data_IF_633000947902
#
_entry.id   IF_633000947902
#
_cell.length_a   1.000
_cell.length_b   1.000
_cell.length_c   1.000
_cell.angle_alpha   90.00
_cell.angle_beta   90.00
_cell.angle_gamma   90.00
#
_symmetry.space_group_name_H-M   'P 1'
#
loop_
_entity.id
_entity.type
_entity.pdbx_description
1 polymer ?
#
# COMPACT_ATOMS: atom_id res chain seq x y z
N UNK A 1 -14.39 -72.50 11.26
CA UNK A 1 -13.42 -72.54 11.88
C UNK A 1 -12.77 -70.92 12.04
N UNK A 2 -13.35 -69.96 12.46
CA UNK A 2 -12.57 -68.55 11.90
C UNK A 2 -11.41 -68.63 12.99
N UNK A 3 -10.34 -68.59 12.99
CA UNK A 3 -9.05 -67.83 13.54
C UNK A 3 -8.93 -66.37 12.93
N UNK A 4 -9.81 -65.45 13.66
CA UNK A 4 -9.49 -63.54 13.80
C UNK A 4 -8.06 -63.99 13.99
N UNK A 5 -6.94 -63.57 13.61
CA UNK A 5 -5.77 -62.89 13.96
C UNK A 5 -6.13 -61.74 14.58
N UNK A 6 -6.01 -61.42 15.28
CA UNK A 6 -5.90 -60.46 16.11
C UNK A 6 -4.47 -59.63 16.24
N UNK A 7 -4.49 -58.61 15.20
CA UNK A 7 -3.29 -57.94 14.92
C UNK A 7 -3.00 -57.01 16.45
N UNK A 8 -2.07 -57.67 17.05
CA UNK A 8 -1.26 -56.61 18.12
C UNK A 8 -0.99 -54.90 17.79
N UNK A 9 -1.63 -54.22 17.66
CA UNK A 9 -1.20 -52.87 17.64
C UNK A 9 0.06 -52.66 18.31
N UNK A 10 1.26 -52.30 17.78
CA UNK A 10 2.28 -52.17 18.66
C UNK A 10 2.55 -51.16 19.06
N UNK A 11 2.07 -50.57 20.81
CA UNK A 11 2.58 -49.50 20.79
C UNK A 11 3.45 -48.59 21.21
N UNK A 12 3.50 -47.65 20.92
CA UNK A 12 4.85 -46.51 20.62
C UNK A 12 5.49 -46.84 21.73
N UNK A 13 6.85 -46.97 21.69
CA UNK A 13 7.85 -46.97 22.76
C UNK A 13 7.95 -45.89 23.77
N UNK A 14 8.11 -46.08 25.09
CA UNK A 14 8.07 -45.13 26.09
C UNK A 14 9.06 -43.89 25.35
N UNK A 15 10.39 -43.96 25.09
CA UNK A 15 10.74 -43.07 24.61
C UNK A 15 10.60 -42.02 23.55
N UNK A 16 9.56 -42.69 22.41
CA UNK A 16 8.79 -42.08 21.64
C UNK A 16 7.88 -41.26 21.81
N UNK A 17 6.96 -41.58 23.17
CA UNK A 17 6.26 -41.25 23.60
C UNK A 17 5.88 -39.93 24.51
N UNK A 18 7.28 -39.52 25.01
CA UNK A 18 8.05 -38.79 25.78
C UNK A 18 8.86 -37.78 24.69
N UNK A 19 8.99 -38.35 23.73
CA UNK A 19 9.54 -37.41 22.98
C UNK A 19 8.82 -36.34 22.33
N UNK A 20 7.39 -37.44 21.89
CA UNK A 20 6.20 -36.78 20.78
C UNK A 20 5.43 -35.59 21.85
N UNK A 21 5.47 -36.10 23.57
CA UNK A 21 4.98 -34.92 24.26
C UNK A 21 5.29 -33.85 24.36
N UNK A 22 6.88 -33.77 24.69
CA UNK A 22 7.47 -32.55 24.75
C UNK A 22 7.38 -31.77 23.56
N UNK A 23 7.73 -32.65 22.45
CA UNK A 23 7.95 -31.87 20.96
C UNK A 23 6.73 -31.22 20.36
N UNK A 24 5.55 -31.92 20.44
CA UNK A 24 4.24 -31.10 19.79
C UNK A 24 3.88 -29.76 20.74
N UNK A 25 3.86 -29.74 21.98
CA UNK A 25 3.52 -28.22 22.17
C UNK A 25 4.96 -27.21 21.47
N UNK A 26 6.52 -27.74 21.70
CA UNK A 26 6.60 -27.05 21.49
C UNK A 26 6.73 -26.13 19.86
N UNK A 27 6.71 -27.13 19.17
CA UNK A 27 6.25 -27.33 17.70
C UNK A 27 4.34 -25.97 17.81
N UNK A 28 3.98 -26.44 18.08
CA UNK A 28 3.04 -25.29 18.66
C UNK A 28 3.11 -24.03 19.14
N UNK A 29 3.98 -23.93 19.92
CA UNK A 29 4.36 -22.46 20.53
C UNK A 29 5.25 -21.74 19.12
N UNK A 30 6.18 -22.52 18.36
CA UNK A 30 6.43 -22.21 17.63
C UNK A 30 5.69 -21.63 16.52
N UNK A 31 4.56 -22.36 16.17
CA UNK A 31 3.82 -21.98 14.91
C UNK A 31 2.45 -20.74 15.31
N UNK A 32 2.55 -20.82 16.58
CA UNK A 32 1.80 -19.47 17.11
C UNK A 32 2.79 -18.10 17.24
N UNK A 33 4.05 -18.29 17.50
CA UNK A 33 4.80 -17.22 17.23
C UNK A 33 4.41 -16.83 16.14
N UNK A 34 5.34 -17.28 15.36
CA UNK A 34 4.99 -17.33 13.83
C UNK A 34 3.80 -16.66 12.89
N UNK A 35 2.71 -16.96 13.28
CA UNK A 35 1.62 -16.32 12.81
C UNK A 35 1.47 -15.19 13.39
N UNK A 36 1.19 -15.09 14.90
CA UNK A 36 1.28 -14.02 15.46
C UNK A 36 2.38 -12.78 14.92
N UNK A 37 3.30 -12.84 14.82
CA UNK A 37 4.02 -12.50 14.35
C UNK A 37 4.00 -11.36 12.89
N UNK A 38 3.60 -12.83 12.36
CA UNK A 38 3.08 -12.44 10.55
C UNK A 38 1.99 -11.03 10.79
N UNK A 39 1.28 -11.32 11.31
CA UNK A 39 -0.45 -10.35 11.78
C UNK A 39 0.03 -9.47 12.50
N UNK A 40 0.56 -9.18 13.19
CA UNK A 40 0.92 -8.17 13.80
C UNK A 40 1.60 -6.89 12.73
N UNK A 41 3.08 -7.80 12.31
CA UNK A 41 3.73 -6.96 11.34
C UNK A 41 2.94 -6.49 10.22
N UNK A 42 2.19 -7.18 9.19
CA UNK A 42 1.74 -6.64 8.45
C UNK A 42 0.66 -5.73 8.33
N UNK A 43 0.16 -5.26 9.89
CA UNK A 43 -1.11 -4.26 10.50
C UNK A 43 -0.03 -3.05 10.98
N UNK A 44 1.23 -2.97 11.83
CA UNK A 44 1.85 -2.12 11.67
C UNK A 44 2.45 -1.17 10.07
N UNK A 45 2.99 -2.48 9.34
CA UNK A 45 3.67 -1.72 8.28
C UNK A 45 2.52 -1.30 7.50
N UNK A 46 0.86 -1.57 7.20
CA UNK A 46 0.42 -0.97 6.61
C UNK A 46 0.18 0.25 7.09
N UNK A 47 -0.02 0.41 8.70
CA UNK A 47 -0.76 1.64 9.00
C UNK A 47 0.89 3.28 8.44
N UNK A 48 1.82 2.31 9.07
CA UNK A 48 2.98 2.98 8.95
C UNK A 48 3.46 3.71 7.39
N UNK A 49 3.00 3.01 6.51
CA UNK A 49 3.06 3.11 4.77
C UNK A 49 1.87 3.90 5.05
N UNK A 50 0.79 3.96 5.42
CA UNK A 50 -0.77 4.76 5.13
C UNK A 50 -0.26 6.34 5.98
N UNK A 51 0.31 6.45 7.16
CA UNK A 51 0.50 7.54 7.74
C UNK A 51 1.67 8.58 6.76
N UNK A 52 2.61 8.09 6.20
CA UNK A 52 3.54 8.85 5.20
C UNK A 52 3.22 8.68 4.30
N UNK A 53 2.21 8.23 3.22
CA UNK A 53 0.97 8.86 2.36
C UNK A 53 0.67 9.89 2.57
N UNK A 54 -0.58 9.77 3.60
CA UNK A 54 -0.70 11.37 4.14
C UNK A 54 -0.17 11.96 4.76
N UNK A 55 1.11 12.18 5.44
CA UNK A 55 2.23 13.37 5.76
C UNK A 55 2.52 13.79 4.35
N UNK A 56 3.00 12.89 3.41
CA UNK A 56 3.32 13.13 1.78
C UNK A 56 2.08 13.88 1.04
N UNK A 57 1.29 13.29 1.19
CA UNK A 57 0.09 14.44 0.76
C UNK A 57 0.15 15.67 1.53
N UNK A 58 -0.31 16.14 2.52
CA UNK A 58 -0.36 17.12 3.07
C UNK A 58 1.03 18.92 2.71
N UNK A 59 2.13 17.63 2.55
CA UNK A 59 3.16 18.36 2.14
C UNK A 59 3.49 19.03 1.10
N UNK A 60 2.88 17.88 -0.17
CA UNK A 60 2.48 18.79 -1.54
C UNK A 60 1.40 19.61 -1.25
N UNK A 61 0.32 19.24 -0.43
CA UNK A 61 -1.11 20.35 -0.32
C UNK A 61 -0.12 21.72 -0.35
N UNK A 62 0.47 21.67 0.89
CA UNK A 62 1.43 22.94 1.28
C UNK A 62 2.20 23.64 0.16
N UNK A 63 2.94 22.59 -0.75
CA UNK A 63 4.16 23.46 -1.47
C UNK A 63 3.03 24.07 -2.59
N UNK A 64 1.59 23.10 -3.16
CA UNK A 64 0.96 23.79 -4.01
C UNK A 64 0.44 25.56 -3.64
N UNK A 65 0.28 25.38 -2.16
CA UNK A 65 -0.17 26.59 -1.80
C UNK A 65 0.50 27.60 -1.97
N UNK A 66 1.72 26.76 -1.24
CA UNK A 66 2.60 28.22 -1.60
C UNK A 66 3.21 28.46 -2.87
N UNK A 67 2.94 28.06 -4.20
CA UNK A 67 3.25 28.37 -5.62
C UNK A 67 1.77 29.20 -5.76
N UNK A 68 0.36 29.20 -5.63
CA UNK A 68 -0.41 29.97 -6.31
C UNK A 68 -1.11 30.28 -4.95
N UNK A 69 -1.80 31.37 -4.93
CA UNK A 69 -3.07 31.21 -4.37
C UNK A 69 -4.28 31.33 -5.01
N UNK A 70 -5.35 30.96 -4.30
CA UNK A 70 -6.94 30.95 -4.71
C UNK A 70 -7.44 29.46 -4.91
N UNK A 71 -8.39 28.82 -5.77
CA UNK A 71 -8.77 27.35 -6.10
C UNK A 71 -7.90 27.18 -7.09
N UNK A 72 -8.45 25.64 -7.09
CA UNK A 72 -7.98 24.60 -7.98
C UNK A 72 -9.00 25.04 -9.23
N UNK A 73 -8.35 24.68 -10.59
CA UNK A 73 -9.03 25.13 -11.78
C UNK A 73 -8.17 24.45 -12.72
N UNK A 74 -9.06 24.24 -14.11
CA UNK A 74 -8.44 23.37 -15.35
C UNK A 74 -9.10 24.32 -16.49
N UNK A 75 -8.30 24.51 -17.29
CA UNK A 75 -8.57 25.14 -18.65
C UNK A 75 -9.19 23.79 -19.59
N UNK A 76 -9.09 22.62 -19.09
CA UNK A 76 -9.17 21.17 -19.98
C UNK A 76 -7.98 20.28 -20.38
N UNK A 77 -6.66 21.29 -20.52
CA UNK A 77 -5.40 20.37 -20.78
C UNK A 77 -4.53 20.96 -19.39
N UNK A 78 -4.53 22.26 -18.52
CA UNK A 78 -3.88 22.37 -17.98
C UNK A 78 -4.45 22.21 -16.65
N UNK A 79 -3.99 22.14 -15.27
CA UNK A 79 -4.36 22.29 -13.45
C UNK A 79 -3.63 23.36 -13.57
N UNK A 80 -4.31 24.16 -12.81
CA UNK A 80 -3.85 25.54 -12.00
C UNK A 80 -4.12 25.64 -10.35
N UNK A 81 -3.44 26.62 -9.53
CA UNK A 81 -3.80 27.04 -8.17
C UNK A 81 -3.65 28.27 -8.47
N UNK A 82 -4.86 29.34 -8.17
CA UNK A 82 -4.90 30.39 -8.51
C UNK A 82 -4.56 30.39 -10.17
N UNK A 83 -3.48 31.61 -10.33
CA UNK A 83 -3.08 31.81 -11.25
C UNK A 83 -1.35 30.95 -11.80
N UNK A 84 -1.36 30.01 -10.71
CA UNK A 84 0.15 29.08 -11.08
C UNK A 84 -0.75 28.26 -11.84
N UNK A 85 -0.14 27.96 -12.75
CA UNK A 85 0.22 26.45 -13.89
C UNK A 85 0.95 25.58 -13.48
N UNK A 86 0.39 24.21 -13.29
CA UNK A 86 1.02 23.36 -12.14
C UNK A 86 1.41 22.13 -12.97
N UNK A 87 1.08 22.34 -14.00
CA UNK A 87 1.95 21.60 -15.54
C UNK A 87 3.16 22.15 -15.98
N UNK A 88 2.88 23.71 -15.83
CA UNK A 88 4.23 24.04 -16.64
C UNK A 88 5.40 23.82 -15.84
N UNK A 89 5.42 23.34 -14.48
CA UNK A 89 6.69 23.49 -13.28
C UNK A 89 6.78 22.02 -12.84
N UNK A 90 7.25 20.92 -13.78
CA UNK A 90 7.17 19.51 -13.23
C UNK A 90 8.40 19.65 -12.23
N UNK A 91 9.05 19.92 -12.10
CA UNK A 91 10.41 20.38 -11.17
C UNK A 91 9.64 20.19 -9.56
N UNK A 92 8.92 20.96 -9.67
CA UNK A 92 8.28 20.80 -7.81
C UNK A 92 7.66 19.62 -7.96
N UNK A 93 7.26 18.83 -8.45
CA UNK A 93 6.60 17.25 -8.22
C UNK A 93 7.82 16.35 -8.44
N UNK A 94 8.78 16.82 -9.28
CA UNK A 94 10.25 15.81 -9.31
C UNK A 94 10.85 16.23 -8.22
N UNK A 95 11.07 17.10 -7.63
CA UNK A 95 12.36 17.59 -6.64
C UNK A 95 11.23 16.87 -5.23
N UNK A 96 9.98 16.95 -4.98
CA UNK A 96 9.12 16.24 -4.27
C UNK A 96 9.59 14.56 -4.30
N UNK A 97 9.31 13.72 -5.08
CA UNK A 97 9.62 13.06 -5.80
C UNK A 97 11.14 12.61 -4.84
N UNK A 98 11.59 12.90 -5.32
CA UNK A 98 13.36 13.09 -5.23
C UNK A 98 13.41 12.53 -3.68
N UNK A 99 12.96 13.65 -2.73
CA UNK A 99 12.84 14.02 -1.44
C UNK A 99 12.38 13.16 -0.59
N UNK A 100 11.51 12.72 -1.09
CA UNK A 100 10.04 11.86 -0.66
C UNK A 100 10.34 10.32 -1.12
N UNK A 101 10.88 9.88 -2.03
CA UNK A 101 10.38 8.76 -2.77
C UNK A 101 9.35 8.44 -2.88
N UNK A 102 8.40 9.25 -3.00
CA UNK A 102 6.74 8.91 -3.38
C UNK A 102 6.56 9.55 -4.78
N UNK A 103 5.84 8.96 -5.41
CA UNK A 103 5.36 9.60 -6.91
C UNK A 103 4.32 10.08 -6.27
N UNK A 104 4.17 11.03 -7.25
CA UNK A 104 3.54 12.45 -7.39
C UNK A 104 2.18 11.89 -8.14
N UNK A 105 1.19 12.43 -8.49
CA UNK A 105 -0.11 12.07 -9.19
C UNK A 105 -1.25 12.99 -9.07
N UNK A 106 -1.43 13.76 -9.81
CA UNK A 106 -2.66 14.88 -9.65
C UNK A 106 -3.74 14.41 -9.93
N UNK A 107 -4.70 14.41 -10.16
CA UNK A 107 -6.17 14.06 -11.06
C UNK A 107 -7.00 15.55 -10.81
N UNK A 108 -7.48 15.88 -11.75
CA UNK A 108 -8.72 16.56 -11.97
C UNK A 108 -10.10 16.01 -12.66
N UNK A 109 -10.90 15.53 -11.70
CA UNK A 109 -11.53 15.28 -11.68
C UNK A 109 -11.09 13.94 -12.38
N UNK A 110 -11.58 12.94 -13.44
CA UNK A 110 -11.22 11.56 -13.55
C UNK A 110 -9.90 11.40 -14.45
N UNK A 111 -9.43 12.75 -14.62
CA UNK A 111 -7.76 12.97 -16.04
C UNK A 111 -6.56 13.38 -14.65
N UNK A 112 -5.87 12.71 -15.11
CA UNK A 112 -4.39 12.82 -14.59
C UNK A 112 -3.85 14.11 -15.29
N UNK A 113 -4.15 14.98 -14.45
CA UNK A 113 -3.38 16.09 -15.24
C UNK A 113 -1.70 16.36 -14.69
N UNK A 114 -1.38 15.86 -13.94
CA UNK A 114 0.32 16.48 -12.75
C UNK A 114 0.50 14.70 -12.63
N UNK A 115 1.56 14.76 -13.02
CA UNK A 115 2.64 13.66 -12.50
C UNK A 115 4.07 13.18 -12.60
N UNK A 116 4.66 13.06 -11.83
CA UNK A 116 5.79 12.41 -11.49
C UNK A 116 6.15 11.19 -12.37
N UNK A 117 5.40 10.38 -12.78
CA UNK A 117 5.32 8.94 -13.22
C UNK A 117 5.61 9.25 -14.93
N UNK A 118 6.53 8.72 -15.31
CA UNK A 118 7.02 8.65 -16.55
C UNK A 118 7.14 7.21 -16.95
N UNK A 119 6.86 6.87 -18.41
CA UNK A 119 6.48 5.95 -19.26
C UNK A 119 7.65 5.23 -19.80
N UNK A 120 8.18 4.43 -20.70
CA UNK A 120 9.17 3.67 -21.44
C UNK A 120 9.73 4.61 -22.12
N UNK A 121 9.15 5.52 -22.43
CA UNK A 121 9.68 6.70 -23.70
C UNK A 121 10.20 7.56 -23.06
N UNK A 122 10.14 7.82 -21.69
CA UNK A 122 10.22 9.17 -21.08
C UNK A 122 9.45 10.40 -20.69
N UNK A 123 8.21 9.91 -21.03
CA UNK A 123 7.16 11.08 -21.20
C UNK A 123 6.24 10.68 -19.66
N UNK A 124 5.81 11.78 -19.62
CA UNK A 124 5.18 11.78 -18.61
C UNK A 124 3.95 11.36 -18.70
N UNK A 125 3.07 10.61 -17.97
CA UNK A 125 1.94 9.97 -18.48
C UNK A 125 0.43 10.77 -18.14
N UNK A 126 0.19 11.92 -18.56
CA UNK A 126 -0.73 12.37 -18.30
C UNK A 126 -1.67 12.16 -19.63
N UNK A 127 -3.30 12.64 -18.98
CA UNK A 127 -4.29 12.68 -20.09
C UNK A 127 -5.28 11.36 -19.96
N UNK A 128 -4.16 10.47 -19.30
CA UNK A 128 -4.88 8.96 -18.79
C UNK A 128 -5.99 9.21 -17.47
N UNK A 129 -6.96 8.34 -17.59
CA UNK A 129 -7.97 8.06 -16.47
C UNK A 129 -7.54 7.46 -15.19
N UNK A 130 -8.06 7.95 -14.33
CA UNK A 130 -8.04 7.15 -13.13
C UNK A 130 -8.71 5.56 -13.35
N UNK A 131 -8.39 5.00 -12.66
CA UNK A 131 -9.30 3.51 -12.84
C UNK A 131 -10.68 3.64 -11.67
N UNK A 132 -11.95 3.22 -12.36
CA UNK A 132 -13.05 3.80 -11.59
C UNK A 132 -12.96 3.17 -10.32
N UNK A 133 -12.54 1.41 -9.61
CA UNK A 133 -12.39 1.82 -8.53
C UNK A 133 -11.97 2.33 -7.50
N UNK A 134 -10.90 3.16 -8.10
CA UNK A 134 -9.83 4.30 -7.29
C UNK A 134 -10.85 5.32 -7.34
N UNK A 135 -11.45 5.83 -8.42
CA UNK A 135 -11.97 7.02 -7.65
C UNK A 135 -13.29 7.45 -7.12
N UNK A 136 -14.50 6.17 -6.92
CA UNK A 136 -15.10 5.91 -6.45
C UNK A 136 -14.74 5.84 -5.14
N UNK A 137 -14.11 5.22 -4.78
CA UNK A 137 -13.47 5.60 -3.46
C UNK A 137 -12.83 6.74 -2.69
N UNK A 138 -12.04 7.04 -3.64
CA UNK A 138 -11.83 8.67 -3.00
C UNK A 138 -12.86 9.79 -2.88
N UNK A 139 -13.74 9.55 -4.11
CA UNK A 139 -14.75 10.42 -4.22
C UNK A 139 -15.99 10.32 -3.20
N UNK A 140 -16.05 8.83 -3.04
CA UNK A 140 -17.55 8.20 -1.84
C UNK A 140 -17.23 8.11 -0.24
N UNK A 141 -16.02 7.98 -0.41
CA UNK A 141 -15.20 7.71 0.83
C UNK A 141 -14.79 9.45 1.61
N UNK A 142 -14.21 9.57 0.66
CA UNK A 142 -13.25 11.17 1.08
C UNK A 142 -11.97 10.70 2.05
N UNK A 143 -11.48 9.19 1.54
CA UNK A 143 -10.51 8.25 2.71
C UNK A 143 -8.95 8.78 2.09
N UNK A 144 -8.20 8.94 2.18
CA UNK A 144 -6.99 8.27 1.72
C UNK A 144 -7.02 7.06 1.30
N UNK A 145 -5.99 6.28 0.70
CA UNK A 145 -5.91 4.83 0.34
C UNK A 145 -4.51 4.53 0.57
#
# INVERSE_FOLDING_TARGET
>A
MDDKVLEKKKGLNLMTKILITALIPLILIVVLAGVSIHSVGSVVAKKLVMHEMQTASYALEMTFDSLGSGDYHSDGTNLYKGNYNLNSNNQTIDDFKKKTNVDVTVFWKKTRMVTSTIDKDGKRVTGTAIPDSVYDKVMQDGKYF
#
